data_IF_303653575662
#
_entry.id   IF_303653575662
#
_cell.length_a   1.000
_cell.length_b   1.000
_cell.length_c   1.000
_cell.angle_alpha   90.00
_cell.angle_beta   90.00
_cell.angle_gamma   90.00
#
_symmetry.space_group_name_H-M   'P 1'
#
loop_
_entity.id
_entity.type
_entity.pdbx_description
1 polymer ?
#
# COMPACT_ATOMS: atom_id res chain seq x y z
N UNK A 1 2.28 -2.96 -14.71
CA UNK A 1 1.05 -1.94 -15.07
C UNK A 1 0.24 -2.87 -13.88
N UNK A 2 0.26 -3.94 -13.56
CA UNK A 2 -1.02 -4.80 -12.77
C UNK A 2 -0.65 -4.32 -11.35
N UNK A 3 0.64 -3.86 -10.59
CA UNK A 3 0.82 -3.66 -9.61
C UNK A 3 0.80 -2.57 -9.46
N UNK A 4 0.74 -1.07 -10.17
CA UNK A 4 -0.09 0.41 -10.06
C UNK A 4 -1.71 0.33 -10.14
N UNK A 5 -2.09 -0.87 -10.64
CA UNK A 5 -3.55 -0.99 -10.36
C UNK A 5 -4.36 -1.72 -9.03
N UNK A 6 -3.02 -2.15 -8.70
CA UNK A 6 -2.96 -2.88 -6.90
C UNK A 6 -4.06 -4.32 -7.63
N UNK A 7 -4.07 -4.69 -8.89
CA UNK A 7 -4.68 -6.01 -9.09
C UNK A 7 -3.42 -7.18 -8.77
N UNK A 8 -2.11 -6.77 -8.53
CA UNK A 8 -1.01 -7.72 -8.19
C UNK A 8 -0.46 -7.09 -6.93
N UNK A 9 -0.56 -7.82 -5.75
CA UNK A 9 0.13 -7.25 -4.19
C UNK A 9 1.36 -7.66 -3.73
N UNK A 10 2.47 -8.28 -4.90
CA UNK A 10 3.60 -9.45 -4.80
C UNK A 10 4.05 -8.49 -6.15
N UNK A 11 5.21 -8.29 -5.99
CA UNK A 11 6.64 -8.09 -6.81
C UNK A 11 7.62 -9.41 -6.53
N UNK A 12 7.09 -10.35 -7.76
CA UNK A 12 8.96 -11.46 -7.30
C UNK A 12 10.38 -10.62 -8.24
N UNK A 13 11.13 -10.94 -7.62
CA UNK A 13 12.49 -10.73 -8.48
C UNK A 13 13.14 -11.57 -8.48
N UNK A 14 14.02 -12.06 -9.81
CA UNK A 14 14.34 -13.60 -9.64
C UNK A 14 16.37 -12.94 -8.99
N UNK A 15 16.84 -13.41 -8.43
CA UNK A 15 18.39 -12.99 -8.24
C UNK A 15 19.42 -13.63 -9.58
N UNK A 16 18.86 -14.84 -9.80
CA UNK A 16 19.81 -15.22 -11.01
C UNK A 16 19.81 -13.95 -12.29
N UNK A 17 18.40 -13.16 -12.44
CA UNK A 17 18.41 -12.43 -13.39
C UNK A 17 19.23 -11.50 -12.88
N UNK A 18 19.53 -10.69 -11.67
CA UNK A 18 20.16 -10.10 -11.64
C UNK A 18 21.56 -10.11 -11.44
N UNK A 19 22.06 -11.43 -11.31
CA UNK A 19 23.35 -11.61 -11.43
C UNK A 19 23.97 -12.22 -12.93
N UNK A 20 22.60 -12.21 -13.92
CA UNK A 20 23.36 -12.42 -15.19
C UNK A 20 23.75 -10.77 -15.54
N UNK A 21 23.27 -9.59 -15.16
CA UNK A 21 23.45 -8.17 -15.10
C UNK A 21 24.75 -7.93 -14.52
N UNK A 22 24.89 -8.30 -13.35
CA UNK A 22 25.77 -7.49 -12.04
C UNK A 22 25.72 -8.95 -10.88
N UNK A 23 26.57 -9.94 -11.20
CA UNK A 23 26.59 -10.52 -10.06
C UNK A 23 27.23 -10.02 -8.77
N UNK A 24 28.15 -8.90 -8.55
CA UNK A 24 28.28 -8.79 -7.40
C UNK A 24 27.72 -8.12 -6.81
N UNK A 25 26.66 -7.72 -7.44
CA UNK A 25 25.03 -6.81 -6.81
C UNK A 25 24.12 -8.05 -6.21
N UNK A 26 24.12 -8.60 -6.95
CA UNK A 26 23.40 -9.81 -6.40
C UNK A 26 24.09 -10.88 -5.25
N UNK A 27 25.12 -10.35 -5.26
CA UNK A 27 25.75 -11.43 -3.82
C UNK A 27 25.84 -10.09 -2.68
N UNK A 28 25.63 -8.75 -3.30
CA UNK A 28 25.40 -7.65 -2.06
C UNK A 28 23.96 -7.63 -1.62
N UNK A 29 22.83 -8.21 -2.38
CA UNK A 29 22.00 -8.02 -2.16
C UNK A 29 21.35 -9.33 -0.70
N UNK A 30 21.96 -10.27 -1.30
CA UNK A 30 22.06 -11.47 -0.32
C UNK A 30 22.59 -10.96 1.19
N UNK A 31 23.86 -10.44 1.06
CA UNK A 31 24.17 -9.96 1.97
C UNK A 31 23.93 -9.03 3.28
N UNK A 32 22.75 -8.23 2.46
CA UNK A 32 21.83 -7.10 2.97
C UNK A 32 20.72 -7.14 2.31
N UNK A 33 19.47 -8.03 2.19
CA UNK A 33 18.36 -8.32 2.13
C UNK A 33 17.55 -7.14 1.97
N UNK A 34 17.25 -6.94 3.51
CA UNK A 34 16.27 -5.98 4.39
C UNK A 34 16.85 -4.88 4.06
N UNK A 35 17.64 -4.01 3.70
CA UNK A 35 18.50 -2.46 3.35
C UNK A 35 17.78 -2.86 1.60
N UNK A 36 18.21 -4.07 0.78
CA UNK A 36 17.45 -3.45 -0.81
C UNK A 36 16.63 -3.85 -0.99
N UNK A 37 15.86 -4.41 -0.20
CA UNK A 37 13.95 -4.33 -0.24
C UNK A 37 13.42 -3.03 -0.05
N UNK A 38 13.99 -2.29 1.09
CA UNK A 38 13.49 -1.46 1.54
C UNK A 38 13.91 0.10 0.71
N UNK A 39 15.40 -0.22 0.02
CA UNK A 39 15.59 0.91 -1.05
C UNK A 39 14.45 0.77 -2.50
N UNK A 40 14.52 -0.45 -2.85
CA UNK A 40 13.91 -0.80 -3.70
C UNK A 40 12.18 -0.68 -3.55
N UNK A 41 11.71 -0.86 -2.48
CA UNK A 41 10.66 -0.24 -2.25
C UNK A 41 9.80 1.00 -2.33
N UNK A 42 10.85 1.67 -1.51
CA UNK A 42 10.65 3.53 -1.77
C UNK A 42 11.12 3.86 -3.21
N UNK A 43 12.11 3.23 -3.99
CA UNK A 43 11.94 3.08 -5.37
C UNK A 43 10.64 3.07 -6.09
N UNK A 44 9.96 2.27 -5.96
CA UNK A 44 9.10 1.43 -6.72
C UNK A 44 7.77 2.66 -5.86
N UNK A 45 7.83 2.96 -5.12
CA UNK A 45 6.60 4.10 -4.65
C UNK A 45 6.87 5.57 -5.53
N UNK A 46 8.18 6.23 -5.46
CA UNK A 46 8.39 7.13 -6.10
C UNK A 46 8.02 6.86 -7.74
N UNK A 47 8.16 5.89 -8.14
CA UNK A 47 7.57 5.33 -9.70
C UNK A 47 6.14 5.27 -9.65
N UNK A 48 5.61 4.34 -8.77
CA UNK A 48 4.43 3.83 -8.89
C UNK A 48 2.78 5.40 -9.39
N UNK A 49 2.99 6.32 -9.39
CA UNK A 49 2.21 7.44 -9.65
C UNK A 49 2.34 7.62 -11.12
N UNK A 50 3.38 7.59 -12.07
CA UNK A 50 3.65 7.62 -13.27
C UNK A 50 3.01 6.66 -14.12
N UNK A 51 2.74 5.37 -13.36
CA UNK A 51 2.31 4.23 -13.83
C UNK A 51 0.76 3.78 -13.93
N UNK A 52 -0.24 4.79 -13.45
CA UNK A 52 -1.85 5.06 -12.94
C UNK A 52 -2.31 5.25 -14.59
N UNK A 53 -2.37 4.89 -15.12
CA UNK A 53 -3.14 4.67 -16.68
C UNK A 53 -4.89 4.59 -16.31
N UNK A 54 -5.27 4.49 -15.50
CA UNK A 54 -6.48 4.10 -14.39
C UNK A 54 -6.95 4.17 -13.48
N UNK A 55 -8.05 5.34 -12.67
CA UNK A 55 -8.52 5.18 -11.65
C UNK A 55 -8.50 3.70 -10.97
N UNK A 56 -8.25 3.17 -9.91
CA UNK A 56 -8.10 2.20 -9.17
C UNK A 56 -9.53 2.35 -8.81
N UNK A 57 -10.67 1.17 -9.30
CA UNK A 57 -11.96 0.79 -9.13
C UNK A 57 -12.03 0.22 -7.68
N UNK A 58 -11.20 -0.40 -7.28
CA UNK A 58 -11.18 -1.72 -5.88
C UNK A 58 -10.57 -0.78 -5.38
N UNK A 59 -11.35 0.16 -4.03
CA UNK A 59 -11.57 0.38 -2.39
C UNK A 59 -11.28 -0.49 -2.01
N UNK A 60 -10.31 -1.52 -1.54
CA UNK A 60 -9.53 -2.19 -0.55
C UNK A 60 -10.45 -1.77 0.61
N UNK A 61 -10.95 -2.59 1.50
CA UNK A 61 -11.88 -2.21 3.11
C UNK A 61 -10.60 -1.61 3.41
N UNK A 62 -9.38 -1.62 3.50
CA UNK A 62 -8.84 -0.67 4.66
C UNK A 62 -8.59 0.24 4.24
N UNK A 63 -8.61 0.84 2.74
CA UNK A 63 -8.75 2.01 2.16
C UNK A 63 -10.12 2.81 2.09
N UNK A 64 -10.91 2.35 2.24
CA UNK A 64 -12.28 2.68 2.50
C UNK A 64 -12.24 2.85 4.38
N UNK A 65 -11.76 1.87 5.32
CA UNK A 65 -11.32 2.52 6.66
C UNK A 65 -10.57 3.41 7.12
N UNK A 66 -9.60 3.90 6.49
CA UNK A 66 -8.72 4.99 6.31
C UNK A 66 -9.06 6.39 5.76
N UNK A 67 -9.81 6.26 4.47
CA UNK A 67 -10.65 7.48 4.02
C UNK A 67 -11.78 7.75 5.02
N UNK A 68 -12.85 6.96 5.94
CA UNK A 68 -13.63 7.16 6.81
C UNK A 68 -12.95 7.94 7.91
N UNK A 69 -12.11 7.14 8.17
CA UNK A 69 -11.25 7.68 9.60
C UNK A 69 -10.77 8.90 9.82
N UNK A 70 -10.17 9.20 8.62
CA UNK A 70 -9.93 11.13 7.87
C UNK A 70 -10.84 12.14 7.88
N UNK A 71 -12.23 11.24 7.76
CA UNK A 71 -13.50 12.06 7.17
C UNK A 71 -13.79 12.35 9.00
N UNK A 72 -13.85 11.64 10.11
CA UNK A 72 -14.25 12.04 11.00
C UNK A 72 -13.39 12.66 12.28
N UNK A 73 -12.17 12.63 11.85
CA UNK A 73 -10.70 13.33 12.50
C UNK A 73 -11.19 15.28 11.98
N UNK A 74 -11.74 15.27 10.51
CA UNK A 74 -11.70 16.33 9.96
C UNK A 74 -12.93 16.69 10.79
N UNK A 75 -13.88 16.12 10.62
CA UNK A 75 -15.27 16.45 11.38
C UNK A 75 -14.81 16.99 13.42
N UNK A 76 -14.34 15.85 13.90
CA UNK A 76 -14.31 16.38 15.05
C UNK A 76 -13.40 17.12 15.67
N UNK A 77 -12.28 17.39 14.42
CA UNK A 77 -11.76 19.04 14.56
C UNK A 77 -12.66 20.15 14.49
N UNK A 78 -13.95 20.08 14.19
CA UNK A 78 -14.85 21.06 14.40
C UNK A 78 -15.96 21.52 15.00
N UNK A 79 -16.14 20.05 15.58
CA UNK A 79 -17.07 20.57 16.30
C UNK A 79 -16.85 19.11 17.56
N UNK A 80 -16.45 19.77 19.17
CA UNK A 80 -15.95 19.64 20.47
C UNK A 80 -17.16 18.67 20.52
N UNK A 81 -18.29 18.05 19.93
CA UNK A 81 -19.05 16.61 20.29
C UNK A 81 -18.68 15.42 20.43
N UNK A 82 -18.91 14.86 22.03
CA UNK A 82 -18.62 13.38 22.03
C UNK A 82 -19.39 12.13 21.65
N UNK A 83 -19.33 11.70 20.67
CA UNK A 83 -20.05 11.01 19.74
C UNK A 83 -19.93 9.55 20.43
N UNK A 84 -21.09 8.54 20.33
CA UNK A 84 -21.35 7.70 21.13
C UNK A 84 -20.20 6.65 20.44
N UNK A 85 -19.03 5.63 20.72
CA UNK A 85 -18.40 4.47 20.73
C UNK A 85 -19.38 3.61 19.41
N UNK A 86 -20.60 3.40 19.69
CA UNK A 86 -21.47 2.18 18.98
C UNK A 86 -22.37 2.80 17.71
N UNK A 87 -22.42 4.28 17.24
CA UNK A 87 -22.37 4.75 16.24
C UNK A 87 -21.33 4.61 15.34
N UNK A 88 -19.73 4.03 15.68
CA UNK A 88 -18.79 4.44 15.07
C UNK A 88 -18.86 3.75 13.64
N UNK A 89 -19.41 2.85 13.41
CA UNK A 89 -19.27 1.85 11.90
C UNK A 89 -20.41 1.31 11.80
N UNK A 90 -21.06 1.60 10.49
CA UNK A 90 -22.07 1.08 9.50
C UNK A 90 -21.41 -0.63 9.74
N UNK A 91 -23.10 -1.45 9.93
CA UNK A 91 -23.16 -2.74 10.04
C UNK A 91 -22.81 -3.62 8.82
N UNK A 92 -22.79 -2.83 7.98
CA UNK A 92 -22.16 -3.66 6.40
C UNK A 92 -20.56 -3.45 6.84
N UNK A 93 -19.65 -2.63 7.78
CA UNK A 93 -18.90 -2.99 7.66
C UNK A 93 -18.24 -4.26 8.79
N UNK A 94 -19.05 -4.55 9.63
CA UNK A 94 -18.87 -5.12 10.28
C UNK A 94 -19.25 -7.49 10.26
N UNK A 95 -20.11 -6.78 8.96
CA UNK A 95 -19.96 -8.44 8.34
C UNK A 95 -19.18 -8.95 7.03
N UNK A 96 -18.25 -9.49 8.03
CA UNK A 96 -17.72 -11.06 7.03
C UNK A 96 -18.71 -11.84 6.16
N UNK A 97 -18.23 -11.93 5.14
CA UNK A 97 -18.32 -12.83 3.84
C UNK A 97 -16.90 -12.72 3.56
#
# INVERSE_FOLDING_TARGET
VKIAHREQVELLIELDDLAEIDPDFAQRIVENTRRYSKIFSEAIDEMLPNYKDREIQNKDSLDVYIEHRLLIERQNHREGEVRDPRDRYPPELLRRL
#
